data_IF_839902703577
#
_entry.id   IF_839902703577
#
_cell.length_a   1.000
_cell.length_b   1.000
_cell.length_c   1.000
_cell.angle_alpha   90.00
_cell.angle_beta   90.00
_cell.angle_gamma   90.00
#
_symmetry.space_group_name_H-M   'P 1'
#
loop_
_entity.id
_entity.type
_entity.pdbx_description
1 polymer ?
#
# COMPACT_ATOMS: atom_id res chain seq x y z
N UNK A 1 -16.43 -8.61 16.24
CA UNK A 1 -16.79 -9.12 14.68
C UNK A 1 -16.71 -7.54 14.38
N UNK A 2 -16.02 -7.43 13.12
CA UNK A 2 -15.52 -5.35 12.67
C UNK A 2 -16.74 -5.35 11.63
N UNK A 3 -17.44 -6.19 11.38
CA UNK A 3 -18.18 -6.72 9.67
C UNK A 3 -19.37 -7.06 10.09
N UNK A 4 -20.90 -6.57 9.70
CA UNK A 4 -22.18 -7.03 9.64
C UNK A 4 -22.17 -8.89 9.41
N UNK A 5 -22.61 -9.65 10.10
CA UNK A 5 -23.05 -11.16 9.68
C UNK A 5 -24.03 -11.17 8.74
N UNK A 6 -23.97 -11.92 7.57
CA UNK A 6 -24.25 -12.35 6.25
C UNK A 6 -25.16 -13.72 7.08
N UNK A 7 -24.30 -14.35 7.30
CA UNK A 7 -24.88 -15.75 7.48
C UNK A 7 -23.65 -16.81 7.91
N UNK A 8 -24.41 -17.81 8.79
CA UNK A 8 -23.14 -18.30 9.87
C UNK A 8 -23.37 -20.33 9.63
N UNK A 9 -22.60 -21.12 8.96
CA UNK A 9 -22.92 -22.67 9.22
C UNK A 9 -22.14 -23.34 10.28
N UNK A 10 -22.25 -24.48 10.65
CA UNK A 10 -21.73 -25.19 11.43
C UNK A 10 -21.32 -26.14 10.64
N UNK A 11 -20.12 -26.64 11.18
CA UNK A 11 -19.16 -27.83 10.46
C UNK A 11 -19.26 -29.04 11.35
N UNK A 12 -19.82 -30.65 10.44
CA UNK A 12 -20.20 -31.08 11.69
C UNK A 12 -19.29 -32.44 11.34
N UNK A 13 -18.32 -33.41 12.15
CA UNK A 13 -17.54 -34.54 11.91
C UNK A 13 -19.33 -35.00 10.57
N UNK A 14 -19.84 -35.61 10.77
CA UNK A 14 -21.08 -36.17 9.73
C UNK A 14 -21.55 -34.91 9.00
N UNK A 15 -21.88 -35.47 7.42
CA UNK A 15 -22.91 -34.72 6.47
C UNK A 15 -24.14 -34.91 6.89
N UNK A 16 -24.50 -36.15 7.25
CA UNK A 16 -25.95 -36.68 7.44
C UNK A 16 -26.42 -35.80 8.58
N UNK A 17 -27.77 -34.94 7.95
CA UNK A 17 -28.77 -34.98 9.57
C UNK A 17 -29.52 -35.18 10.28
N UNK A 18 -29.38 -37.16 10.10
CA UNK A 18 -29.28 -37.88 10.73
C UNK A 18 -28.82 -39.02 11.96
N UNK A 19 -27.59 -38.43 11.48
CA UNK A 19 -26.71 -38.70 12.56
C UNK A 19 -26.44 -38.01 13.66
N UNK A 20 -25.65 -37.99 14.68
CA UNK A 20 -25.39 -37.01 16.09
C UNK A 20 -24.29 -36.29 15.31
N UNK A 21 -25.55 -34.69 15.67
CA UNK A 21 -24.50 -33.54 15.33
C UNK A 21 -23.03 -32.87 16.69
N UNK A 22 -22.01 -33.65 15.74
CA UNK A 22 -20.90 -32.86 16.61
C UNK A 22 -19.78 -31.75 16.05
N UNK A 23 -20.75 -30.77 16.06
CA UNK A 23 -19.84 -29.37 15.57
C UNK A 23 -18.59 -28.76 16.12
N UNK A 24 -17.41 -28.92 14.93
CA UNK A 24 -16.35 -28.68 15.79
C UNK A 24 -16.06 -27.49 15.44
N UNK A 25 -16.89 -26.95 14.29
CA UNK A 25 -16.07 -25.82 13.79
C UNK A 25 -17.60 -24.87 13.69
N UNK A 26 -17.46 -23.58 13.79
CA UNK A 26 -18.71 -22.42 13.01
C UNK A 26 -18.03 -21.52 11.96
N UNK A 27 -18.74 -22.03 10.61
CA UNK A 27 -17.72 -20.37 9.93
C UNK A 27 -18.62 -19.82 9.89
N UNK A 28 -18.41 -17.99 9.70
CA UNK A 28 -19.33 -17.09 9.65
C UNK A 28 -19.00 -16.09 8.38
N UNK A 29 -19.97 -15.85 7.61
CA UNK A 29 -19.83 -14.88 6.49
C UNK A 29 -20.30 -13.80 7.10
N UNK A 30 -19.15 -12.80 7.17
CA UNK A 30 -19.25 -10.99 7.31
C UNK A 30 -19.86 -10.67 5.89
N UNK A 31 -19.87 -9.10 5.42
CA UNK A 31 -20.20 -8.57 5.04
C UNK A 31 -18.96 -8.51 3.71
N UNK A 32 -17.41 -8.35 4.34
CA UNK A 32 -16.08 -7.91 3.79
C UNK A 32 -15.36 -8.99 4.49
N UNK A 33 -15.62 -10.36 5.16
CA UNK A 33 -14.28 -11.45 5.56
C UNK A 33 -15.36 -12.36 5.94
N UNK A 34 -14.31 -13.71 6.50
CA UNK A 34 -14.83 -15.27 6.28
C UNK A 34 -13.94 -15.01 7.69
N UNK A 35 -15.01 -15.38 8.65
CA UNK A 35 -14.13 -15.93 10.49
C UNK A 35 -14.81 -17.00 10.36
N UNK A 36 -13.51 -18.35 10.63
CA UNK A 36 -13.95 -19.89 11.32
C UNK A 36 -13.55 -19.86 12.42
N UNK A 37 -14.39 -20.26 13.27
CA UNK A 37 -14.84 -20.31 14.81
C UNK A 37 -14.08 -22.16 15.21
N UNK A 38 -13.19 -22.18 15.99
CA UNK A 38 -12.61 -23.60 16.30
C UNK A 38 -13.71 -24.00 17.64
N UNK A 39 -13.90 -24.67 17.73
CA UNK A 39 -15.23 -24.86 18.73
C UNK A 39 -14.40 -26.21 19.57
N UNK A 40 -13.58 -27.00 19.43
CA UNK A 40 -13.23 -27.78 20.71
C UNK A 40 -12.05 -27.40 21.21
N UNK A 41 -11.12 -26.48 20.83
CA UNK A 41 -10.19 -25.85 21.42
C UNK A 41 -10.48 -24.94 22.57
N UNK A 42 -10.36 -24.71 23.76
CA UNK A 42 -10.66 -23.54 24.89
C UNK A 42 -10.86 -22.63 24.59
N UNK A 43 -11.70 -21.56 24.92
CA UNK A 43 -11.55 -20.29 24.30
C UNK A 43 -11.68 -20.18 23.56
N UNK A 44 -12.73 -21.01 22.33
CA UNK A 44 -13.04 -20.75 20.16
C UNK A 44 -11.71 -19.59 20.03
N UNK A 45 -10.48 -19.91 19.74
CA UNK A 45 -9.80 -19.26 18.96
C UNK A 45 -10.21 -19.32 16.98
N UNK A 46 -10.13 -18.37 16.66
CA UNK A 46 -10.46 -18.63 15.36
C UNK A 46 -9.66 -19.27 14.20
N UNK A 47 -9.70 -20.23 13.19
CA UNK A 47 -8.63 -20.91 12.63
C UNK A 47 -8.16 -19.82 11.38
N UNK A 48 -6.83 -19.80 11.44
CA UNK A 48 -5.71 -18.66 9.97
C UNK A 48 -6.54 -18.89 8.51
N UNK A 49 -7.32 -18.00 8.35
CA UNK A 49 -8.08 -18.41 7.25
C UNK A 49 -6.71 -18.53 5.82
N UNK A 50 -6.37 -19.42 4.99
CA UNK A 50 -5.24 -19.00 4.04
C UNK A 50 -5.35 -18.73 3.02
N UNK A 51 -6.72 -17.92 2.77
CA UNK A 51 -6.78 -17.30 1.63
C UNK A 51 -7.45 -16.03 1.97
N UNK A 52 -6.26 -15.02 1.21
CA UNK A 52 -5.92 -13.67 1.40
C UNK A 52 -7.22 -12.80 1.14
N UNK A 53 -8.21 -12.40 2.43
CA UNK A 53 -9.59 -12.16 2.27
C UNK A 53 -9.38 -10.11 2.00
N UNK A 54 -7.54 -9.83 2.69
CA UNK A 54 -7.41 -8.42 2.98
C UNK A 54 -6.95 -7.73 1.76
N UNK A 55 -7.49 -7.56 1.02
CA UNK A 55 -7.37 -7.13 -0.58
C UNK A 55 -7.98 -5.47 -0.54
N UNK A 56 -9.24 -5.56 0.07
CA UNK A 56 -9.98 -4.49 0.33
C UNK A 56 -9.74 -3.47 2.13
N UNK A 57 -8.50 -3.77 2.67
CA UNK A 57 -8.98 -3.53 3.75
C UNK A 57 -8.30 -2.03 4.38
N UNK A 58 -8.01 -1.55 3.10
CA UNK A 58 -7.65 0.08 2.36
C UNK A 58 -8.36 0.00 0.82
N UNK A 59 -9.28 1.19 0.37
CA UNK A 59 -9.71 0.76 -0.52
C UNK A 59 -8.44 1.05 -1.69
N UNK A 60 -8.06 -0.27 -3.00
CA UNK A 60 -7.34 -0.05 -3.67
C UNK A 60 -7.64 1.13 -4.83
N UNK A 61 -6.12 1.57 -5.14
CA UNK A 61 -6.29 2.88 -5.85
C UNK A 61 -5.28 2.90 -7.06
N UNK A 62 -4.72 1.86 -7.29
CA UNK A 62 -4.06 1.52 -8.30
C UNK A 62 -2.98 0.09 -8.10
N UNK A 63 -3.35 -0.73 -9.09
CA UNK A 63 -2.87 -2.17 -9.77
C UNK A 63 -1.48 -1.55 -10.72
N UNK A 64 -0.62 -3.01 -10.42
CA UNK A 64 0.27 -3.53 -11.42
C UNK A 64 0.50 -5.03 -11.22
N UNK A 65 -0.01 -5.37 -12.44
CA UNK A 65 0.80 -6.90 -12.89
C UNK A 65 2.02 -7.09 -13.44
N UNK A 66 3.22 -8.11 -12.86
CA UNK A 66 4.47 -8.18 -13.42
C UNK A 66 4.26 -10.07 -13.74
N UNK A 67 4.59 -9.83 -15.12
CA UNK A 67 4.61 -11.70 -15.51
C UNK A 67 6.38 -12.12 -15.10
N UNK A 68 6.69 -13.24 -15.90
CA UNK A 68 8.40 -13.49 -16.00
C UNK A 68 9.06 -12.92 -14.74
N UNK A 69 8.96 -12.84 -13.60
CA UNK A 69 9.10 -12.06 -12.15
C UNK A 69 10.73 -13.21 -12.36
N UNK A 70 11.98 -12.71 -12.41
CA UNK A 70 13.21 -13.72 -11.75
C UNK A 70 12.59 -14.83 -10.76
N UNK A 71 13.53 -15.61 -10.36
CA UNK A 71 12.77 -17.02 -9.44
C UNK A 71 13.20 -16.98 -8.57
N UNK A 72 13.71 -15.64 -7.87
CA UNK A 72 14.20 -15.26 -6.12
C UNK A 72 13.55 -14.00 -5.91
N UNK A 73 12.53 -13.49 -7.26
CA UNK A 73 12.13 -12.65 -6.22
C UNK A 73 10.62 -12.95 -5.35
N UNK A 74 9.96 -13.64 -5.26
CA UNK A 74 8.75 -13.96 -4.66
C UNK A 74 9.42 -14.58 -3.79
N UNK A 75 10.59 -15.26 -3.32
CA UNK A 75 11.34 -15.91 -2.13
C UNK A 75 11.58 -14.75 -1.46
N UNK A 76 12.36 -13.68 -2.00
CA UNK A 76 12.88 -12.50 -1.81
C UNK A 76 11.88 -11.82 -0.49
N UNK A 77 10.64 -11.53 -1.33
CA UNK A 77 9.20 -10.81 -0.90
C UNK A 77 9.06 -11.28 0.60
N UNK A 78 8.56 -13.01 -0.07
CA UNK A 78 8.38 -13.77 1.41
C UNK A 78 9.26 -13.56 2.51
N UNK A 79 10.32 -13.82 2.56
CA UNK A 79 11.44 -13.88 3.13
C UNK A 79 11.36 -12.31 4.34
N UNK A 80 11.05 -10.94 4.33
CA UNK A 80 10.86 -9.65 4.84
C UNK A 80 9.33 -9.53 5.09
N UNK A 81 8.49 -10.14 4.73
CA UNK A 81 6.90 -10.44 5.46
C UNK A 81 6.26 -11.25 6.31
N UNK A 82 7.13 -12.48 6.13
CA UNK A 82 6.50 -13.73 7.19
C UNK A 82 7.04 -13.16 8.33
N UNK A 83 8.28 -12.26 8.50
CA UNK A 83 8.70 -12.01 9.68
C UNK A 83 7.40 -10.66 10.69
N UNK A 84 6.70 -10.48 9.73
CA UNK A 84 5.50 -9.13 10.10
C UNK A 84 4.11 -9.74 10.38
N UNK A 85 4.61 -11.27 10.20
CA UNK A 85 3.07 -12.00 10.16
C UNK A 85 2.91 -13.13 11.60
N UNK A 86 3.35 -12.81 12.81
CA UNK A 86 3.16 -13.80 13.86
C UNK A 86 1.95 -13.36 14.35
N UNK A 87 1.20 -14.15 13.90
CA UNK A 87 -0.37 -13.73 13.97
C UNK A 87 -0.56 -14.75 15.23
N UNK A 88 -0.64 -14.37 17.19
CA UNK A 88 -1.04 -15.05 18.18
C UNK A 88 -2.08 -14.77 18.22
N UNK A 89 -2.80 -16.54 18.81
CA UNK A 89 -4.63 -16.63 19.24
C UNK A 89 -5.05 -16.97 17.99
N UNK A 90 -4.82 -17.67 17.26
CA UNK A 90 -5.11 -18.60 16.32
C UNK A 90 -5.30 -19.77 16.62
N UNK A 91 -6.45 -21.09 16.55
CA UNK A 91 -5.92 -22.27 16.27
C UNK A 91 -5.09 -23.02 15.57
N UNK A 92 -4.32 -24.00 16.23
CA UNK A 92 -3.55 -24.62 16.19
C UNK A 92 -3.55 -25.52 15.09
N UNK A 93 -5.12 -26.08 14.96
CA UNK A 93 -5.63 -26.59 14.25
C UNK A 93 -5.90 -26.50 12.55
N UNK A 94 -5.34 -27.44 11.72
CA UNK A 94 -6.15 -26.85 10.33
C UNK A 94 -7.11 -26.37 9.65
N UNK A 95 -6.80 -25.78 8.84
CA UNK A 95 -8.06 -24.98 8.36
C UNK A 95 -8.89 -26.04 7.67
N UNK A 96 -10.42 -25.84 8.45
CA UNK A 96 -11.38 -26.79 7.37
C UNK A 96 -12.28 -27.01 6.68
N UNK A 97 -12.02 -26.08 5.81
CA UNK A 97 -12.60 -25.79 4.04
C UNK A 97 -11.39 -26.33 3.46
N UNK A 98 -11.41 -27.57 3.19
CA UNK A 98 -10.00 -28.25 2.84
C UNK A 98 -10.62 -29.37 1.44
N UNK A 99 -12.17 -29.09 1.10
CA UNK A 99 -12.64 -29.95 0.17
C UNK A 99 -12.17 -29.72 -1.18
N UNK A 100 -12.01 -30.28 -2.43
CA UNK A 100 -11.24 -30.54 -3.74
C UNK A 100 -9.49 -30.86 -3.95
N UNK A 101 -9.44 -30.66 -5.30
CA UNK A 101 -7.91 -31.08 -5.10
C UNK A 101 -8.17 -30.22 -7.04
N UNK A 102 -6.40 -29.91 -6.43
CA UNK A 102 -6.00 -28.71 -7.78
C UNK A 102 -5.03 -29.76 -8.80
N UNK A 103 -5.11 -29.23 -9.67
CA UNK A 103 -4.55 -29.92 -10.93
C UNK A 103 -3.55 -28.97 -10.65
N UNK A 104 -1.80 -29.35 -10.57
CA UNK A 104 -0.83 -28.23 -10.31
C UNK A 104 -0.52 -27.79 -11.70
N UNK A 105 -1.34 -27.05 -11.99
CA UNK A 105 -0.88 -25.87 -12.98
C UNK A 105 -0.12 -25.14 -12.38
N UNK A 106 0.66 -25.07 -11.45
CA UNK A 106 2.07 -23.91 -11.31
C UNK A 106 1.93 -22.93 -12.81
N UNK A 107 1.82 -21.81 -12.97
CA UNK A 107 2.53 -21.13 -13.73
C UNK A 107 4.35 -21.66 -14.02
N UNK A 108 4.90 -21.99 -15.46
CA UNK A 108 6.03 -22.13 -15.50
C UNK A 108 6.67 -20.71 -14.79
N UNK A 109 6.55 -19.63 -14.55
CA UNK A 109 7.41 -18.63 -14.32
C UNK A 109 6.55 -17.93 -12.87
N UNK A 110 7.35 -17.21 -12.47
CA UNK A 110 6.63 -16.28 -11.14
C UNK A 110 5.79 -14.80 -11.77
N UNK A 111 4.49 -14.75 -11.37
CA UNK A 111 4.20 -13.36 -11.32
C UNK A 111 3.75 -13.21 -10.10
N UNK A 112 3.62 -11.85 -9.98
CA UNK A 112 3.49 -11.10 -9.16
C UNK A 112 2.22 -9.89 -9.25
N UNK A 113 1.41 -9.57 -8.42
CA UNK A 113 0.87 -8.50 -8.19
C UNK A 113 0.97 -6.97 -7.42
N UNK A 114 1.29 -6.25 -7.53
CA UNK A 114 1.21 -4.96 -6.50
C UNK A 114 0.05 -4.28 -6.26
N UNK A 115 -0.61 -3.91 -5.42
CA UNK A 115 -2.37 -3.33 -4.99
C UNK A 115 -1.49 -1.80 -4.11
N UNK A 116 -1.65 -0.96 -4.80
CA UNK A 116 -1.71 0.66 -3.90
C UNK A 116 -2.89 0.56 -3.32
N UNK A 117 -2.74 2.01 -2.20
CA UNK A 117 -4.08 1.44 -1.51
C UNK A 117 -4.35 3.66 -0.38
N UNK A 118 -5.04 3.93 -0.63
CA UNK A 118 -5.48 4.93 -0.41
C UNK A 118 -4.87 5.40 1.43
N UNK A 119 -4.48 4.32 2.32
CA UNK A 119 -3.40 4.66 3.08
C UNK A 119 -2.70 4.46 2.63
N UNK A 120 -2.05 4.63 1.92
CA UNK A 120 -0.23 4.53 1.69
C UNK A 120 0.22 3.58 1.39
N UNK A 121 -0.20 2.27 1.72
CA UNK A 121 0.36 1.57 2.00
C UNK A 121 0.22 0.53 0.44
N UNK A 122 1.34 -0.56 0.32
CA UNK A 122 1.75 -1.57 -1.06
C UNK A 122 1.31 -3.00 -0.61
N UNK A 123 0.73 -3.56 -1.10
CA UNK A 123 0.77 -5.44 -0.97
C UNK A 123 1.14 -5.91 -2.04
N UNK A 124 1.90 -6.55 -2.00
CA UNK A 124 2.69 -7.80 -2.96
C UNK A 124 2.20 -9.12 -3.14
N UNK A 125 1.42 -8.96 -4.01
CA UNK A 125 1.06 -10.55 -3.89
C UNK A 125 1.80 -11.32 -4.68
N UNK A 126 1.82 -13.02 -4.82
CA UNK A 126 1.61 -14.16 -5.46
C UNK A 126 0.89 -14.37 -6.10
N UNK A 127 1.11 -14.25 -7.58
CA UNK A 127 -0.30 -14.08 -8.43
C UNK A 127 0.27 -15.56 -9.12
N UNK A 128 1.37 -16.41 -8.87
CA UNK A 128 1.99 -17.69 -9.93
C UNK A 128 1.24 -19.34 -9.75
N UNK A 129 0.44 -18.91 -9.05
CA UNK A 129 -0.57 -20.21 -8.78
C UNK A 129 -2.19 -20.00 -8.70
N UNK A 130 -2.98 -20.94 -8.45
CA UNK A 130 -4.55 -20.71 -8.49
C UNK A 130 -4.96 -20.02 -7.38
N UNK A 131 -4.14 -19.54 -6.41
CA UNK A 131 -4.18 -18.36 -5.21
C UNK A 131 -3.62 -17.09 -5.10
N UNK A 132 -3.76 -16.48 -4.70
CA UNK A 132 -3.32 -15.17 -4.46
C UNK A 132 -2.85 -15.23 -3.18
N UNK A 133 -1.72 -14.96 -2.99
CA UNK A 133 -0.96 -14.90 -1.30
C UNK A 133 -0.14 -13.50 -1.22
N UNK A 134 -0.47 -13.05 0.23
CA UNK A 134 0.15 -11.86 0.35
C UNK A 134 1.46 -12.29 1.01
N UNK A 135 2.75 -11.94 -0.26
CA UNK A 135 4.22 -11.98 0.12
C UNK A 135 4.97 -10.70 0.73
N UNK A 136 4.50 -9.74 1.09
CA UNK A 136 4.85 -8.11 1.99
C UNK A 136 3.65 -7.33 1.99
N UNK A 137 3.75 -6.29 2.91
CA UNK A 137 3.00 -5.40 3.46
C UNK A 137 4.54 -3.72 3.07
N UNK A 138 4.11 -3.31 2.43
CA UNK A 138 4.72 -2.08 2.66
C UNK A 138 3.81 -0.78 3.29
N UNK A 139 4.26 0.12 4.26
CA UNK A 139 3.93 1.15 4.44
C UNK A 139 4.21 2.33 4.23
N UNK A 140 3.89 3.47 3.82
CA UNK A 140 4.77 4.83 3.48
C UNK A 140 5.04 5.37 4.35
N UNK A 141 3.70 5.77 5.00
CA UNK A 141 3.17 6.42 6.25
C UNK A 141 4.36 6.71 7.11
N UNK A 142 5.44 6.12 7.91
CA UNK A 142 6.72 5.68 8.48
C UNK A 142 7.28 6.70 7.91
N UNK A 143 7.52 7.35 6.40
CA UNK A 143 8.51 8.29 6.26
C UNK A 143 7.97 9.75 6.03
N UNK A 144 7.05 10.20 6.75
CA UNK A 144 6.08 11.33 6.46
C UNK A 144 5.97 11.57 8.32
N UNK A 145 6.14 12.82 8.70
CA UNK A 145 5.64 13.53 10.10
C UNK A 145 4.16 13.16 10.31
N UNK A 146 4.11 12.74 11.21
CA UNK A 146 2.25 12.35 11.24
C UNK A 146 1.66 14.44 11.66
N UNK A 147 1.12 14.55 10.45
CA UNK A 147 0.02 15.67 10.55
C UNK A 147 -0.57 15.25 11.99
N UNK A 148 -0.79 16.59 12.54
CA UNK A 148 -1.60 17.04 13.53
C UNK A 148 -2.86 17.51 13.24
N UNK A 149 -2.84 17.56 11.63
CA UNK A 149 -4.33 18.49 10.85
C UNK A 149 -4.89 17.09 10.00
N UNK A 150 -5.93 16.36 10.63
CA UNK A 150 -6.96 16.15 9.91
C UNK A 150 -7.69 17.07 9.76
N UNK A 151 -7.98 17.83 8.62
CA UNK A 151 -8.88 18.95 7.89
C UNK A 151 -9.85 17.70 7.85
N UNK A 152 -11.35 17.65 8.41
CA UNK A 152 -11.94 16.89 8.05
C UNK A 152 -13.24 17.11 6.78
N UNK A 153 -11.89 18.08 5.74
CA UNK A 153 -12.29 18.44 4.38
C UNK A 153 -11.99 17.78 3.41
N UNK A 154 -10.91 17.35 3.71
CA UNK A 154 -9.89 16.51 2.40
C UNK A 154 -10.32 15.11 2.28
N UNK A 155 -11.21 14.75 1.41
CA UNK A 155 -11.79 13.38 0.94
C UNK A 155 -11.11 12.34 0.53
N UNK A 156 -9.44 12.83 -0.30
CA UNK A 156 -8.67 11.87 -0.71
C UNK A 156 -6.98 12.28 0.14
N UNK A 157 -6.95 11.15 1.08
CA UNK A 157 -5.43 10.71 1.88
C UNK A 157 -4.75 11.44 1.04
N UNK A 158 -3.72 12.08 1.58
CA UNK A 158 -2.11 12.34 0.93
C UNK A 158 -1.25 11.71 0.53
N UNK A 159 -1.30 10.28 1.58
CA UNK A 159 -0.24 9.03 1.57
C UNK A 159 -1.29 8.12 0.21
N UNK A 160 -2.03 8.65 -0.04
CA UNK A 160 -3.12 7.29 -1.43
C UNK A 160 -1.89 6.96 -2.31
N UNK A 161 -2.02 5.90 -2.52
CA UNK A 161 -1.06 5.72 -3.65
C UNK A 161 -1.72 5.60 -5.22
N UNK A 162 -1.18 6.53 -6.02
CA UNK A 162 -1.85 6.89 -6.92
C UNK A 162 -0.95 6.05 -8.33
N UNK A 163 0.15 5.96 -8.40
CA UNK A 163 1.10 5.45 -9.50
C UNK A 163 2.31 4.48 -8.34
N UNK A 164 2.32 3.58 -9.51
CA UNK A 164 3.48 2.68 -8.92
C UNK A 164 4.22 1.99 -10.07
N UNK A 165 5.32 1.96 -10.04
CA UNK A 165 6.47 1.67 -10.82
C UNK A 165 7.60 0.24 -10.17
N UNK A 166 7.54 -1.06 -10.66
CA UNK A 166 8.91 -1.79 -9.75
C UNK A 166 9.45 -2.38 -10.95
N UNK A 167 10.60 -2.56 -10.83
CA UNK A 167 11.64 -2.81 -11.97
C UNK A 167 11.76 -4.82 -10.84
N UNK A 168 11.34 -5.57 -11.35
CA UNK A 168 11.96 -7.03 -10.84
C UNK A 168 13.34 -7.28 -10.71
N UNK A 169 14.19 -7.06 -11.74
CA UNK A 169 15.69 -7.45 -12.08
C UNK A 169 16.24 -6.66 -10.40
N UNK A 170 16.27 -5.43 -10.45
CA UNK A 170 17.05 -4.51 -9.45
C UNK A 170 15.94 -4.41 -8.55
N UNK A 171 15.10 -4.40 -8.03
CA UNK A 171 14.08 -4.28 -7.05
C UNK A 171 14.01 -3.04 -6.44
N UNK A 172 13.73 -2.07 -7.52
CA UNK A 172 13.76 -0.88 -7.20
C UNK A 172 12.26 -0.92 -7.97
N UNK A 173 11.25 -0.06 -7.09
CA UNK A 173 10.07 0.76 -6.63
C UNK A 173 10.16 2.06 -6.48
N UNK A 174 9.75 2.35 -7.74
CA UNK A 174 8.99 4.21 -7.11
C UNK A 174 7.49 4.02 -7.03
N UNK A 175 7.03 5.62 -6.35
CA UNK A 175 5.87 5.49 -5.94
C UNK A 175 5.81 6.81 -6.14
N UNK A 176 4.10 6.73 -6.74
CA UNK A 176 3.91 8.35 -6.72
C UNK A 176 2.31 8.82 -5.49
N UNK A 177 2.40 9.33 -4.45
CA UNK A 177 1.20 9.47 -3.54
C UNK A 177 0.11 10.69 -3.97
N UNK A 178 -1.50 10.54 -3.23
CA UNK A 178 -1.85 11.93 -3.51
C UNK A 178 -1.09 13.55 -3.49
N UNK A 179 -0.53 13.28 -2.57
CA UNK A 179 -0.14 14.23 -2.18
C UNK A 179 1.38 14.81 -2.82
N UNK A 180 1.33 14.85 -3.92
CA UNK A 180 2.84 15.02 -4.92
C UNK A 180 3.89 14.81 -4.82
N UNK A 181 4.00 13.91 -3.66
CA UNK A 181 5.17 12.89 -3.12
C UNK A 181 5.82 12.02 -4.18
N UNK A 182 6.89 11.53 -4.56
CA UNK A 182 7.37 10.48 -5.05
C UNK A 182 8.34 9.48 -4.27
N UNK A 183 8.62 8.59 -4.37
CA UNK A 183 8.96 8.07 -3.33
C UNK A 183 10.13 6.36 -4.03
N UNK A 184 11.39 6.62 -4.06
CA UNK A 184 12.22 5.82 -4.27
C UNK A 184 12.73 4.64 -3.72
N UNK A 185 12.69 3.12 -3.49
CA UNK A 185 13.00 2.52 -2.65
C UNK A 185 13.93 1.60 -3.41
N UNK A 186 14.84 0.76 -2.33
CA UNK A 186 15.78 0.02 -2.62
C UNK A 186 15.18 -1.30 -1.83
N UNK A 187 14.85 -2.63 -2.96
CA UNK A 187 15.16 -3.67 -2.02
C UNK A 187 16.17 -4.34 -1.18
N UNK A 188 15.96 -4.23 0.32
CA UNK A 188 16.88 -5.00 1.07
C UNK A 188 16.66 -6.18 1.97
N UNK A 189 17.36 -7.10 2.19
CA UNK A 189 16.91 -8.38 2.75
C UNK A 189 16.82 -8.34 4.46
N UNK A 190 18.16 -7.31 4.79
CA UNK A 190 18.45 -6.96 5.65
C UNK A 190 18.35 -5.45 6.38
N UNK A 191 17.94 -5.28 7.50
CA UNK A 191 17.83 -3.97 8.67
C UNK A 191 18.98 -3.05 8.29
N UNK A 192 18.26 -2.22 8.49
CA UNK A 192 19.58 -0.59 7.80
C UNK A 192 19.35 0.49 8.31
N UNK A 193 20.18 1.10 9.03
CA UNK A 193 20.23 2.43 9.44
C UNK A 193 20.83 3.54 7.76
N UNK A 194 19.43 4.01 8.06
CA UNK A 194 19.59 5.19 6.59
C UNK A 194 18.71 6.31 6.87
N UNK A 195 19.52 7.48 6.21
CA UNK A 195 18.66 8.91 5.96
C UNK A 195 18.28 8.44 4.32
N UNK A 196 17.39 9.38 4.20
CA UNK A 196 16.43 9.32 3.22
C UNK A 196 16.30 10.94 2.25
N UNK A 197 17.34 10.34 1.57
CA UNK A 197 17.31 11.77 0.52
C UNK A 197 16.52 13.01 0.47
N UNK A 198 15.78 14.10 0.84
CA UNK A 198 15.05 14.77 0.08
C UNK A 198 15.14 15.90 -0.50
N UNK A 199 14.41 15.92 -1.58
CA UNK A 199 14.25 16.93 -2.71
C UNK A 199 12.88 17.37 -2.79
N UNK A 200 12.69 19.08 -3.23
CA UNK A 200 11.69 19.58 -3.40
C UNK A 200 11.98 19.82 -4.76
N UNK A 201 10.94 19.85 -5.73
CA UNK A 201 10.89 20.22 -6.79
C UNK A 201 10.14 21.28 -7.15
N UNK A 202 10.30 22.58 -7.70
CA UNK A 202 8.98 23.69 -8.08
C UNK A 202 8.79 23.36 -9.12
N UNK A 203 7.53 23.13 -9.59
CA UNK A 203 7.32 23.18 -10.75
C UNK A 203 7.25 24.80 -11.73
N UNK A 204 7.77 25.87 -12.19
CA UNK A 204 7.47 26.74 -12.98
C UNK A 204 6.63 26.30 -13.58
N UNK A 205 5.25 26.71 -13.93
CA UNK A 205 4.53 27.06 -15.35
C UNK A 205 5.69 27.56 -16.17
N UNK A 206 6.29 27.40 -16.97
CA UNK A 206 6.89 28.53 -18.01
C UNK A 206 5.84 28.84 -19.19
N UNK A 207 4.59 29.68 -18.56
CA UNK A 207 3.28 29.74 -19.09
C UNK A 207 2.69 31.50 -19.30
N UNK A 208 3.50 32.27 -19.55
CA UNK A 208 3.17 33.92 -20.07
C UNK A 208 3.88 34.55 -20.34
N UNK A 209 4.39 33.86 -21.79
CA UNK A 209 5.10 34.83 -23.02
C UNK A 209 3.86 35.43 -23.48
N UNK A 210 3.69 36.49 -22.68
CA UNK A 210 2.24 37.22 -23.34
C UNK A 210 3.28 38.34 -23.76
N UNK A 211 3.75 38.43 -24.93
CA UNK A 211 3.79 40.15 -25.55
C UNK A 211 2.94 41.10 -25.38
N UNK A 212 3.21 41.62 -24.13
CA UNK A 212 1.85 43.57 -23.74
C UNK A 212 3.04 43.79 -23.51
N UNK A 213 3.00 45.24 -24.43
CA UNK A 213 3.65 45.83 -24.64
C UNK A 213 4.01 47.22 -23.18
N UNK A 214 5.05 47.64 -22.99
CA UNK A 214 5.49 48.42 -21.56
C UNK A 214 4.73 49.46 -21.68
N UNK A 215 3.51 49.48 -20.90
CA UNK A 215 2.79 50.77 -20.37
C UNK A 215 3.61 51.17 -18.81
N UNK A 216 4.05 52.08 -18.37
CA UNK A 216 4.34 52.72 -17.83
C UNK A 216 3.29 53.08 -16.93
N UNK A 217 2.69 52.97 -15.57
CA UNK A 217 2.32 53.59 -14.74
C UNK A 217 1.33 53.10 -13.64
N UNK A 218 1.62 51.99 -12.36
CA UNK A 218 1.00 51.59 -11.78
C UNK A 218 2.02 51.21 -10.39
N UNK A 219 1.71 52.31 -8.95
CA UNK A 219 2.67 52.03 -8.17
C UNK A 219 2.39 50.26 -7.23
N UNK A 220 3.12 50.30 -6.24
CA UNK A 220 2.86 48.96 -5.96
C UNK A 220 2.28 48.63 -4.62
N UNK A 221 0.81 48.71 -4.68
CA UNK A 221 -0.11 48.49 -3.19
C UNK A 221 0.08 46.42 -2.69
N UNK A 222 0.43 46.59 -1.77
CA UNK A 222 0.56 44.96 -1.20
C UNK A 222 -0.82 44.98 -1.40
N UNK A 223 -0.81 43.30 -1.53
CA UNK A 223 -1.91 42.57 -2.25
C UNK A 223 -2.11 41.53 -0.74
N UNK A 224 -3.19 41.74 0.17
CA UNK A 224 -3.32 41.42 1.43
C UNK A 224 -3.60 39.26 1.12
N UNK A 225 -3.77 38.94 0.16
CA UNK A 225 -4.17 37.81 0.21
C UNK A 225 -3.10 36.62 -0.32
N UNK A 226 -1.96 36.96 -1.14
CA UNK A 226 -0.75 35.82 -1.01
C UNK A 226 -0.22 35.16 0.08
N UNK A 227 -0.24 35.89 1.13
CA UNK A 227 0.18 35.21 2.47
C UNK A 227 -0.79 33.95 3.14
N UNK A 228 -2.37 34.32 2.71
CA UNK A 228 -3.12 33.34 3.61
C UNK A 228 -2.78 32.05 2.28
N UNK A 229 -2.73 32.04 1.23
CA UNK A 229 -2.69 30.77 0.44
C UNK A 229 -1.31 29.98 0.34
N UNK A 230 0.04 30.54 0.31
CA UNK A 230 1.07 30.20 1.04
C UNK A 230 1.15 29.01 2.48
N UNK A 231 0.18 30.22 3.01
CA UNK A 231 -0.30 29.45 4.50
C UNK A 231 -0.54 28.11 4.68
N UNK A 232 -1.87 28.15 3.80
CA UNK A 232 -2.37 27.04 3.56
C UNK A 232 -1.90 25.95 2.76
N UNK A 233 -1.45 26.08 1.57
CA UNK A 233 -0.25 25.09 0.93
C UNK A 233 1.03 24.83 1.79
N UNK A 234 1.37 25.35 2.44
CA UNK A 234 2.18 24.86 3.69
C UNK A 234 1.60 24.20 4.45
N UNK A 235 0.25 24.85 5.00
CA UNK A 235 0.07 23.45 5.66
C UNK A 235 -0.72 22.03 5.46
N UNK A 236 -0.81 22.01 4.07
CA UNK A 236 -1.61 20.40 3.24
C UNK A 236 0.13 19.79 2.58
N UNK A 237 0.82 20.35 2.99
CA UNK A 237 2.41 19.87 2.41
C UNK A 237 3.23 18.84 3.62
N UNK A 238 3.16 17.52 2.68
CA UNK A 238 3.67 16.32 3.80
C UNK A 238 4.79 16.43 4.40
N UNK A 239 5.12 16.55 5.73
CA UNK A 239 6.46 17.12 6.31
C UNK A 239 7.30 15.25 6.42
N UNK A 240 8.70 15.23 5.69
CA UNK A 240 9.45 14.20 5.92
C UNK A 240 10.30 13.91 6.84
N UNK A 241 10.48 12.96 7.55
CA UNK A 241 11.14 12.70 8.98
C UNK A 241 12.38 12.81 8.23
N UNK A 242 12.92 13.42 8.44
CA UNK A 242 14.50 13.87 8.95
C UNK A 242 15.43 12.60 9.58
N UNK A 243 16.42 12.69 9.62
CA UNK A 243 18.06 11.95 10.15
C UNK A 243 17.54 10.44 9.85
N UNK A 244 18.97 10.36 10.67
CA UNK A 244 19.60 8.72 10.28
C UNK A 244 18.17 7.85 11.47
N UNK A 245 17.51 7.26 10.50
CA UNK A 245 16.31 6.09 11.36
C UNK A 245 16.65 4.18 10.55
N UNK A 246 16.27 3.73 11.95
CA UNK A 246 15.92 2.68 11.16
C UNK A 246 14.94 1.58 10.48
N UNK A 247 15.30 1.53 9.59
CA UNK A 247 14.58 0.98 8.12
C UNK A 247 14.84 -0.92 8.37
N UNK A 248 13.51 -1.31 8.42
CA UNK A 248 13.39 -3.20 8.68
C UNK A 248 13.67 -3.55 6.90
N UNK A 249 14.17 -4.77 6.89
CA UNK A 249 14.10 -5.56 6.13
C UNK A 249 12.60 -5.22 4.79
N UNK A 250 12.78 -5.22 3.66
CA UNK A 250 11.98 -5.15 2.77
C UNK A 250 12.35 -4.02 1.74
N UNK A 251 11.80 -3.11 1.33
CA UNK A 251 11.58 -2.02 0.57
C UNK A 251 12.06 -0.73 1.04
N UNK A 252 13.08 -0.29 1.40
CA UNK A 252 14.12 1.21 2.21
C UNK A 252 13.90 2.16 1.07
N UNK A 253 13.28 3.59 1.76
CA UNK A 253 13.24 4.56 0.96
C UNK A 253 14.88 5.10 0.47
N UNK A 254 15.05 5.71 -0.22
CA UNK A 254 16.25 5.96 -0.49
C UNK A 254 16.46 7.38 -0.87
N UNK A 255 15.17 7.96 -1.76
CA UNK A 255 14.38 9.28 -2.03
C UNK A 255 13.34 9.49 -1.98
N UNK A 256 13.47 10.75 -0.93
CA UNK A 256 11.78 11.32 -1.82
C UNK A 256 11.65 12.96 -2.49
N UNK A 257 11.10 12.98 -3.52
CA UNK A 257 11.43 14.27 -4.16
C UNK A 257 8.82 14.45 -3.59
N UNK A 258 9.44 16.23 -2.97
CA UNK A 258 8.23 16.40 -3.12
C UNK A 258 7.87 17.72 -4.09
N UNK A 259 6.89 17.78 -4.29
CA UNK A 259 6.27 18.92 -5.76
C UNK A 259 5.64 19.57 -4.82
N UNK A 260 6.34 21.39 -4.97
CA UNK A 260 5.34 22.14 -4.39
C UNK A 260 5.47 22.93 -6.07
N UNK A 261 4.07 23.87 -5.82
CA UNK A 261 3.78 24.61 -6.74
C UNK A 261 4.65 26.53 -6.43
N UNK A 262 5.13 26.96 -7.05
CA UNK A 262 5.46 28.43 -6.42
C UNK A 262 4.33 29.60 -6.54
N UNK A 263 3.31 29.07 -7.61
CA UNK A 263 2.91 29.88 -8.67
C UNK A 263 1.28 30.24 -8.30
N UNK A 264 0.70 29.90 -6.82
CA UNK A 264 -0.43 30.38 -6.74
C UNK A 264 -1.77 29.49 -7.42
N UNK A 265 -1.52 28.94 -8.41
CA UNK A 265 -2.58 27.90 -9.18
C UNK A 265 -2.51 26.71 -8.59
N UNK A 266 -3.92 25.63 -8.73
CA UNK A 266 -3.97 24.37 -7.82
C UNK A 266 -3.01 23.26 -8.52
N UNK A 267 -2.31 22.70 -7.82
CA UNK A 267 -1.15 22.07 -8.40
C UNK A 267 -1.63 20.91 -9.32
N UNK A 268 -1.23 20.35 -10.18
CA UNK A 268 -1.98 19.17 -10.57
C UNK A 268 -0.97 17.96 -10.14
N UNK A 269 -2.24 16.77 -10.15
CA UNK A 269 -1.84 15.42 -9.84
C UNK A 269 -0.17 15.18 -10.72
N UNK A 270 -0.30 13.86 -9.82
CA UNK A 270 1.09 13.53 -10.51
C UNK A 270 0.46 12.52 -11.73
N UNK A 271 0.40 12.48 -12.60
CA UNK A 271 -0.39 11.62 -14.05
C UNK A 271 0.51 10.50 -14.68
N UNK A 272 1.84 10.68 -14.29
CA UNK A 272 2.89 9.38 -15.31
C UNK A 272 4.04 9.01 -14.00
N UNK A 273 4.82 7.76 -13.67
CA UNK A 273 5.52 7.67 -13.38
C UNK A 273 6.11 6.61 -14.15
N UNK A 274 7.53 6.83 -14.45
CA UNK A 274 8.68 5.22 -15.16
C UNK A 274 9.53 5.67 -14.24
N UNK A 275 9.93 4.27 -14.34
CA UNK A 275 11.55 4.23 -13.55
C UNK A 275 12.87 3.02 -14.94
N UNK A 276 13.57 4.06 -14.91
CA UNK A 276 14.54 3.18 -15.68
C UNK A 276 15.60 2.70 -14.70
N UNK A 277 15.97 1.48 -14.03
CA UNK A 277 17.09 0.76 -13.37
C UNK A 277 18.37 1.03 -13.72
N UNK A 278 18.75 0.92 -15.36
CA UNK A 278 20.05 0.65 -16.01
C UNK A 278 20.55 1.92 -16.04
N UNK A 279 19.66 2.92 -16.15
CA UNK A 279 20.45 3.90 -16.47
C UNK A 279 20.38 5.28 -14.95
N UNK A 280 19.59 4.64 -13.65
CA UNK A 280 19.53 5.31 -12.71
C UNK A 280 18.69 6.15 -12.90
N UNK A 281 17.37 6.33 -13.87
CA UNK A 281 16.48 7.69 -13.84
C UNK A 281 14.99 6.81 -13.41
#
# INVERSE_FOLDING_TARGET
MEHNVVDFITLCESPYTSDFQDPYAVVVLLQNDLVVIDLLTPGFPCFENPYPMDIHESPVTCCSYFADCPSDLVPAFYSVGSKSQKKTGFSEREWPVSGGEWSSNSSSYNEIILTGHADGSIKFWDASAGSLQLLYKLKTAKLFEKSKAKSLDNEEDPLAIQLMHLCPESRKLAIAGAGRHVVLFKFKKAESMSEVVTLEISLTSDGKDTEGSPDPDLDPCQIPGVEESRAAEAAMSLKVKGGLQKRAPGFQATLICLTSNAGGEQTENITSLSLNSSYGL
#
